data_IF_191397791693
#
_entry.id   IF_191397791693
#
_cell.length_a   1.000
_cell.length_b   1.000
_cell.length_c   1.000
_cell.angle_alpha   90.00
_cell.angle_beta   90.00
_cell.angle_gamma   90.00
#
_symmetry.space_group_name_H-M   'P 1'
#
loop_
_entity.id
_entity.type
_entity.pdbx_description
1 polymer ?
#
# COMPACT_ATOMS: atom_id res chain seq x y z
N UNK A 1 11.29 -7.52 14.02
CA UNK A 1 10.59 -8.46 13.78
C UNK A 1 10.51 -9.25 15.60
N UNK A 2 9.72 -9.31 15.93
CA UNK A 2 9.54 -9.05 17.57
C UNK A 2 8.87 -11.11 17.98
N UNK A 3 9.15 -11.70 18.22
CA UNK A 3 8.86 -13.24 18.64
C UNK A 3 7.96 -13.46 19.56
N UNK A 4 6.98 -12.05 19.98
CA UNK A 4 6.15 -12.76 21.79
C UNK A 4 5.23 -13.47 21.15
N UNK A 5 4.68 -14.55 21.92
CA UNK A 5 3.69 -14.87 22.02
C UNK A 5 2.22 -14.25 22.17
N UNK A 6 1.29 -13.76 21.32
CA UNK A 6 0.22 -13.12 21.30
C UNK A 6 -0.01 -12.01 20.30
N UNK A 7 1.33 -11.35 19.90
CA UNK A 7 1.42 -10.34 18.89
C UNK A 7 0.88 -10.80 17.30
N UNK A 8 0.15 -10.60 16.87
CA UNK A 8 -0.59 -10.40 15.75
C UNK A 8 0.37 -9.58 15.04
N UNK A 9 0.98 -10.09 14.09
CA UNK A 9 2.04 -9.05 13.03
C UNK A 9 0.90 -8.65 12.18
N UNK A 10 0.13 -7.31 11.94
CA UNK A 10 -0.99 -6.55 10.91
C UNK A 10 -0.23 -6.29 10.04
N UNK A 11 -0.46 -6.71 8.78
CA UNK A 11 0.53 -6.32 7.83
C UNK A 11 -0.74 -5.12 6.70
N UNK A 12 -0.17 -4.28 6.36
CA UNK A 12 -1.01 -3.52 5.36
C UNK A 12 -0.48 -3.16 3.86
N UNK A 13 -0.88 -3.11 3.05
CA UNK A 13 -0.46 -2.94 1.87
C UNK A 13 -1.65 -2.03 0.87
N UNK A 14 -1.26 -1.54 -0.26
CA UNK A 14 -2.02 -0.86 -1.10
C UNK A 14 -1.72 -0.91 -2.59
N UNK A 15 -2.72 -0.74 -3.63
CA UNK A 15 -2.48 -1.09 -5.33
C UNK A 15 -2.16 0.36 -5.55
N UNK A 16 -1.04 0.51 -6.08
CA UNK A 16 -0.74 2.00 -6.60
C UNK A 16 -1.13 1.77 -8.27
N UNK A 17 -1.95 2.07 -8.94
CA UNK A 17 -2.73 2.15 -10.41
C UNK A 17 -2.05 3.69 -10.55
N UNK A 18 -1.51 3.68 -12.00
CA UNK A 18 -1.19 4.85 -12.65
C UNK A 18 -1.47 4.72 -14.22
N UNK A 19 -2.15 5.39 -15.06
CA UNK A 19 -2.56 5.21 -16.62
C UNK A 19 -1.58 6.19 -17.09
N UNK A 20 -0.93 5.18 -17.87
CA UNK A 20 0.46 5.54 -19.21
C UNK A 20 -0.51 5.93 -20.34
N UNK A 21 0.71 6.61 -21.50
CA UNK A 21 0.10 6.61 -22.60
C UNK A 21 0.68 5.09 -23.24
N UNK A 22 -0.37 4.55 -24.26
CA UNK A 22 -0.34 3.47 -24.61
C UNK A 22 0.12 3.75 -26.47
N UNK A 23 0.60 3.37 -27.04
CA UNK A 23 0.67 2.94 -28.62
C UNK A 23 -0.81 3.27 -29.02
N UNK A 24 -0.72 4.47 -29.27
CA UNK A 24 -2.28 4.30 -30.35
C UNK A 24 -2.53 5.86 -29.99
N UNK A 25 -3.59 6.64 -30.50
CA UNK A 25 -3.80 8.13 -30.77
C UNK A 25 -4.76 8.04 -29.38
N UNK A 26 -5.41 6.90 -28.98
CA UNK A 26 -6.78 7.78 -27.69
C UNK A 26 -6.58 6.08 -26.74
N UNK A 27 -5.95 5.45 -26.63
CA UNK A 27 -5.47 4.64 -25.17
C UNK A 27 -4.71 4.93 -24.41
N UNK A 28 -4.97 4.88 -23.06
CA UNK A 28 -4.35 5.20 -21.81
C UNK A 28 -4.59 3.20 -21.25
N UNK A 29 -3.38 2.86 -21.05
CA UNK A 29 -3.23 1.66 -20.61
C UNK A 29 -3.02 1.99 -18.70
N UNK A 30 -3.44 1.42 -18.01
CA UNK A 30 -3.79 1.32 -16.38
C UNK A 30 -2.38 0.20 -15.98
N UNK A 31 -1.38 0.50 -14.99
CA UNK A 31 -0.55 -0.14 -15.00
C UNK A 31 -0.14 -0.03 -13.43
N UNK A 32 0.16 -1.49 -12.87
CA UNK A 32 0.15 -1.16 -11.73
C UNK A 32 1.31 -1.30 -10.70
N UNK A 33 1.91 -0.38 -9.61
CA UNK A 33 2.98 -0.47 -8.91
C UNK A 33 3.16 -1.52 -8.46
N UNK A 34 4.65 -2.31 -8.63
CA UNK A 34 4.88 -3.54 -8.04
C UNK A 34 6.79 -3.39 -7.50
N UNK A 35 6.57 -3.86 -6.22
CA UNK A 35 8.40 -4.05 -6.09
C UNK A 35 8.63 -5.44 -5.82
N UNK A 36 9.83 -5.76 -6.04
CA UNK A 36 10.39 -7.76 -5.86
C UNK A 36 10.51 -7.42 -5.19
N UNK A 37 10.16 -8.34 -3.82
CA UNK A 37 10.11 -8.45 -2.27
C UNK A 37 11.40 -9.54 -2.15
N UNK A 38 12.62 -8.75 -1.06
CA UNK A 38 14.02 -9.38 -1.42
C UNK A 38 14.13 -10.71 -1.10
N UNK A 39 13.09 -10.79 -0.01
CA UNK A 39 13.26 -12.04 1.14
C UNK A 39 12.31 -13.20 -0.15
N UNK A 40 11.06 -13.39 -0.60
CA UNK A 40 10.09 -13.84 -1.10
C UNK A 40 10.63 -14.30 -2.58
N UNK A 41 11.18 -13.40 -3.03
CA UNK A 41 11.80 -13.59 -4.93
C UNK A 41 10.19 -13.19 -5.51
N UNK A 42 9.32 -12.40 -5.20
CA UNK A 42 7.77 -12.14 -5.66
C UNK A 42 8.20 -10.77 -6.22
N UNK A 43 6.89 -10.19 -6.89
CA UNK A 43 6.67 -9.40 -7.34
C UNK A 43 5.19 -8.70 -6.60
N UNK A 44 4.78 -7.75 -5.47
CA UNK A 44 4.11 -7.61 -4.69
C UNK A 44 4.08 -6.15 -4.59
N UNK A 45 2.31 -5.92 -4.11
CA UNK A 45 2.24 -4.50 -3.61
C UNK A 45 2.94 -4.17 -3.07
N UNK A 46 3.46 -2.75 -2.85
CA UNK A 46 3.91 -2.16 -1.52
C UNK A 46 2.95 -2.37 -0.30
N UNK A 47 3.79 -2.16 0.79
CA UNK A 47 3.02 -2.34 2.16
C UNK A 47 4.13 -3.40 2.88
N UNK A 48 3.81 -3.38 4.96
CA UNK A 48 4.70 -3.97 5.20
C UNK A 48 3.70 -4.11 6.64
N UNK A 49 4.31 -4.26 7.95
CA UNK A 49 4.36 -4.11 9.21
C UNK A 49 3.42 -3.13 9.79
N UNK A 50 2.56 -2.99 10.76
CA UNK A 50 1.59 -1.84 11.43
C UNK A 50 2.84 -2.23 12.59
N UNK A 51 3.65 -0.88 12.79
CA UNK A 51 4.60 -0.47 13.78
C UNK A 51 3.06 -0.48 15.24
N UNK A 52 3.23 -1.12 16.45
CA UNK A 52 2.56 -0.85 17.71
C UNK A 52 2.72 0.47 18.00
N UNK A 53 3.26 1.80 17.74
CA UNK A 53 2.98 3.25 17.58
C UNK A 53 2.22 3.85 16.74
N UNK A 54 1.80 3.02 15.58
CA UNK A 54 1.19 3.47 14.35
C UNK A 54 -0.80 3.14 14.32
N UNK A 55 -1.28 3.72 13.99
CA UNK A 55 -2.45 2.70 12.95
C UNK A 55 -2.27 2.43 11.70
N UNK A 56 -3.04 1.91 11.36
CA UNK A 56 -2.85 1.35 9.60
C UNK A 56 -2.44 2.36 8.66
N UNK A 57 -3.26 3.90 8.34
CA UNK A 57 -3.19 4.36 7.75
C UNK A 57 -1.61 5.67 7.73
N UNK A 58 -1.13 5.45 8.87
CA UNK A 58 0.57 5.86 9.46
C UNK A 58 1.44 5.28 8.52
N UNK A 59 1.34 3.58 9.18
CA UNK A 59 2.01 2.60 8.77
C UNK A 59 2.02 2.34 6.92
N UNK A 60 1.14 2.77 6.51
CA UNK A 60 0.92 2.71 5.41
C UNK A 60 1.47 3.71 4.35
N UNK A 61 1.71 5.08 5.00
CA UNK A 61 2.41 6.34 4.65
C UNK A 61 3.48 6.09 4.47
N UNK A 62 4.21 5.89 5.91
CA UNK A 62 5.67 5.14 5.83
C UNK A 62 5.81 4.03 4.81
N UNK A 63 5.25 2.99 4.98
CA UNK A 63 5.74 1.51 3.75
C UNK A 63 6.14 2.43 2.42
N UNK A 64 4.65 3.08 2.27
CA UNK A 64 4.74 3.39 0.63
C UNK A 64 5.63 4.31 0.46
N UNK A 65 6.49 5.47 1.38
CA UNK A 65 7.19 6.08 1.26
C UNK A 65 8.59 5.32 1.12
N UNK A 66 9.14 4.29 2.36
CA UNK A 66 10.08 3.96 1.66
C UNK A 66 10.25 2.79 0.99
N UNK A 67 9.33 2.02 0.50
CA UNK A 67 9.36 1.11 -0.90
C UNK A 67 9.15 1.66 -1.91
N UNK A 68 8.68 3.03 -2.11
CA UNK A 68 8.53 3.81 -3.35
C UNK A 68 8.67 5.08 -3.66
N UNK A 69 9.19 5.69 -2.13
CA UNK A 69 9.48 6.88 -2.67
C UNK A 69 8.48 8.39 -2.51
N UNK A 70 7.01 7.32 -3.01
CA UNK A 70 6.26 8.29 -3.24
C UNK A 70 5.43 9.21 -1.66
N UNK A 71 5.20 10.70 -1.46
CA UNK A 71 4.55 10.63 -0.55
C UNK A 71 2.84 10.73 -0.57
N UNK A 72 1.74 10.94 0.49
CA UNK A 72 0.87 10.70 0.68
C UNK A 72 0.18 12.04 -0.32
N UNK A 73 0.34 12.81 -0.22
CA UNK A 73 -0.10 13.85 -0.88
C UNK A 73 0.30 14.39 -2.55
N UNK A 74 0.95 13.27 -2.79
CA UNK A 74 1.32 12.54 -4.57
C UNK A 74 0.06 11.68 -5.05
N UNK A 75 -0.32 11.15 -3.87
CA UNK A 75 -1.59 10.27 -4.15
C UNK A 75 -3.17 10.79 -3.97
N UNK A 76 -3.87 9.76 -4.65
CA UNK A 76 -5.43 10.16 -4.25
C UNK A 76 -5.57 8.69 -4.18
N UNK A 77 -6.42 8.56 -2.88
CA UNK A 77 -6.81 7.18 -2.73
C UNK A 77 -8.46 7.03 -2.95
N UNK A 78 -8.76 6.18 -4.09
CA UNK A 78 -9.96 5.70 -4.51
C UNK A 78 -10.58 4.55 -3.89
N UNK A 79 -10.08 4.05 -2.55
CA UNK A 79 -11.18 3.46 -1.67
C UNK A 79 -12.31 4.36 -0.97
N UNK A 80 -13.31 3.88 -1.59
CA UNK A 80 -14.59 4.41 -1.15
C UNK A 80 -14.07 4.64 0.52
N UNK A 81 -14.04 5.55 1.06
CA UNK A 81 -14.64 5.85 2.98
C UNK A 81 -15.85 6.15 3.66
N UNK A 82 -16.61 5.32 2.67
CA UNK A 82 -18.25 4.30 3.00
C UNK A 82 -17.57 2.87 3.05
N UNK A 83 -17.76 3.12 4.58
CA UNK A 83 -17.68 2.10 6.10
C UNK A 83 -18.05 0.43 4.95
N UNK A 84 -16.80 0.15 5.02
CA UNK A 84 -17.16 -1.55 5.49
C UNK A 84 -17.68 -1.79 6.82
N UNK A 85 -18.33 -2.53 6.29
CA UNK A 85 -18.87 -2.50 7.99
C UNK A 85 -18.27 -3.30 9.03
N UNK A 86 -16.82 -3.92 8.22
CA UNK A 86 -16.18 -4.79 9.59
C UNK A 86 -14.98 -3.82 9.50
N UNK A 87 -14.84 -2.47 8.61
CA UNK A 87 -13.29 -2.17 8.51
C UNK A 87 -12.58 -1.40 9.56
N UNK A 88 -11.85 -1.75 10.26
CA UNK A 88 -11.51 -0.88 11.05
C UNK A 88 -10.99 0.84 10.31
N UNK A 89 -11.76 1.85 10.67
CA UNK A 89 -11.60 2.74 10.57
C UNK A 89 -11.66 3.95 11.70
N UNK A 90 -9.63 4.06 12.09
CA UNK A 90 -8.78 4.85 12.82
C UNK A 90 -8.12 5.40 12.49
N UNK A 91 -9.19 6.86 12.60
CA UNK A 91 -8.29 8.28 12.23
C UNK A 91 -8.14 8.15 13.59
#
# INVERSE_FOLDING_TARGET
LHTQPHGHDVTISAWILRQFPSDGVRRRQWKALVHKHRKMNLWIQPGGHVEHTENPWQALAHELHEETGYSIDQLSVLQPWDRLPDGIHDL
#
